data_IF_216781265458
#
_entry.id   IF_216781265458
#
_cell.length_a   1.000
_cell.length_b   1.000
_cell.length_c   1.000
_cell.angle_alpha   90.00
_cell.angle_beta   90.00
_cell.angle_gamma   90.00
#
_symmetry.space_group_name_H-M   'P 1'
#
loop_
_entity.id
_entity.type
_entity.pdbx_description
1 polymer ?
#
# COMPACT_ATOMS: atom_id res chain seq x y z
N UNK A 1 -68.17 -22.99 -10.53
CA UNK A 1 -69.52 -22.67 -9.58
C UNK A 1 -68.67 -21.53 -9.09
N UNK A 2 -68.97 -20.25 -9.66
CA UNK A 2 -69.94 -19.40 -8.74
C UNK A 2 -69.33 -18.31 -7.58
N UNK A 3 -68.71 -17.30 -7.76
CA UNK A 3 -69.35 -15.97 -7.31
C UNK A 3 -69.41 -15.94 -6.24
N UNK A 4 -68.85 -14.72 -5.94
CA UNK A 4 -69.79 -13.77 -5.15
C UNK A 4 -68.37 -12.39 -4.52
N UNK A 5 -68.14 -11.17 -5.40
CA UNK A 5 -68.99 -9.91 -4.80
C UNK A 5 -69.10 -9.61 -3.72
N UNK A 6 -68.70 -8.61 -2.59
CA UNK A 6 -69.11 -8.26 -1.57
C UNK A 6 -68.80 -6.62 -2.46
N UNK A 7 -69.73 -5.96 -2.42
CA UNK A 7 -69.80 -4.48 -3.18
C UNK A 7 -70.53 -3.82 -1.73
N UNK A 8 -69.52 -2.82 -0.99
CA UNK A 8 -70.29 -1.83 -0.50
C UNK A 8 -70.44 -0.26 -1.14
N UNK A 9 -71.32 -0.21 -2.10
CA UNK A 9 -71.51 1.39 -2.12
C UNK A 9 -72.36 2.02 -1.10
N UNK A 10 -71.87 3.09 -0.36
CA UNK A 10 -72.82 3.48 0.46
C UNK A 10 -72.51 5.50 -0.81
N UNK A 11 -73.27 5.44 -1.31
CA UNK A 11 -73.49 6.58 -2.04
C UNK A 11 -74.05 8.16 -0.80
N UNK A 12 -72.98 8.97 -1.82
CA UNK A 12 -73.07 10.22 -1.99
C UNK A 12 -74.24 11.33 -0.76
N UNK A 13 -73.34 12.26 -0.66
CA UNK A 13 -73.72 13.64 -0.24
C UNK A 13 -72.68 14.57 0.10
N UNK A 14 -72.02 14.95 -1.55
CA UNK A 14 -72.63 16.02 -2.01
C UNK A 14 -72.14 17.46 -1.16
N UNK A 15 -71.02 18.40 -0.82
CA UNK A 15 -70.85 19.52 -1.25
C UNK A 15 -69.38 20.15 -1.67
N UNK A 16 -69.24 20.79 -2.66
CA UNK A 16 -68.16 21.16 -3.57
C UNK A 16 -66.73 21.15 -3.02
N UNK A 17 -65.70 20.77 -3.40
CA UNK A 17 -64.38 21.34 -3.54
C UNK A 17 -64.17 21.34 -5.13
N UNK A 18 -63.53 21.97 -5.88
CA UNK A 18 -62.90 21.86 -7.28
C UNK A 18 -61.80 20.86 -7.08
N UNK A 19 -61.55 20.11 -7.69
CA UNK A 19 -60.75 19.64 -8.17
C UNK A 19 -59.53 20.14 -8.70
N UNK A 20 -58.66 20.79 -7.30
CA UNK A 20 -57.59 21.46 -8.00
C UNK A 20 -56.48 20.79 -8.72
N UNK A 21 -56.70 21.19 -10.07
CA UNK A 21 -55.21 20.36 -10.94
C UNK A 21 -54.01 21.13 -10.08
N UNK A 22 -53.48 20.97 -8.94
CA UNK A 22 -52.72 21.48 -8.14
C UNK A 22 -51.53 20.82 -9.51
N UNK A 23 -51.21 21.70 -10.78
CA UNK A 23 -49.91 21.65 -10.98
C UNK A 23 -48.66 21.94 -10.17
N UNK A 24 -48.05 20.89 -9.84
CA UNK A 24 -46.62 20.27 -9.34
C UNK A 24 -45.79 22.27 -9.25
N UNK A 25 -46.10 22.92 -8.33
CA UNK A 25 -45.46 24.32 -8.69
C UNK A 25 -44.01 24.24 -8.35
N UNK A 26 -43.74 24.68 -9.64
CA UNK A 26 -42.26 23.79 -10.47
C UNK A 26 -41.29 25.18 -9.97
N UNK A 27 -40.37 25.47 -9.32
CA UNK A 27 -39.32 26.32 -8.74
C UNK A 27 -39.26 27.50 -10.25
N UNK A 28 -39.19 28.87 -9.44
CA UNK A 28 -38.99 29.92 -10.44
C UNK A 28 -37.57 29.48 -11.04
N UNK A 29 -37.24 29.56 -12.50
CA UNK A 29 -36.05 29.17 -13.14
C UNK A 29 -34.89 30.59 -12.61
N UNK A 30 -34.62 31.28 -12.58
CA UNK A 30 -34.29 32.58 -12.18
C UNK A 30 -33.50 32.03 -10.50
N UNK A 31 -34.36 31.45 -10.00
CA UNK A 31 -34.03 31.12 -8.52
C UNK A 31 -33.17 30.21 -8.24
N UNK A 32 -33.91 28.87 -9.59
CA UNK A 32 -32.76 28.18 -9.35
C UNK A 32 -31.41 28.25 -9.67
N UNK A 33 -31.76 29.03 -10.62
CA UNK A 33 -30.12 29.54 -11.53
C UNK A 33 -28.91 30.05 -10.65
N UNK A 34 -29.82 31.10 -9.70
CA UNK A 34 -28.95 31.90 -8.58
C UNK A 34 -28.54 30.74 -7.39
N UNK A 35 -29.16 29.97 -6.72
CA UNK A 35 -28.79 28.85 -6.11
C UNK A 35 -27.83 27.74 -6.31
N UNK A 36 -27.65 27.58 -7.72
CA UNK A 36 -27.10 26.35 -8.18
C UNK A 36 -25.21 27.42 -8.62
N UNK A 37 -25.63 28.15 -9.35
CA UNK A 37 -24.70 29.79 -9.36
C UNK A 37 -23.72 29.68 -8.27
N UNK A 38 -24.28 29.93 -6.60
CA UNK A 38 -23.54 30.04 -5.27
C UNK A 38 -23.25 29.03 -4.69
N UNK A 39 -23.82 27.66 -4.91
CA UNK A 39 -23.57 26.71 -4.95
C UNK A 39 -21.95 26.22 -5.72
N UNK A 40 -21.91 26.49 -6.80
CA UNK A 40 -20.71 26.53 -7.42
C UNK A 40 -19.68 27.04 -6.99
N UNK A 41 -19.80 28.09 -6.17
CA UNK A 41 -18.92 28.86 -5.78
C UNK A 41 -18.60 27.56 -5.09
N UNK A 42 -19.14 26.99 -3.92
CA UNK A 42 -18.56 26.48 -2.22
C UNK A 42 -18.09 25.09 -3.28
N UNK A 43 -18.18 24.25 -4.51
CA UNK A 43 -17.65 23.47 -5.06
C UNK A 43 -16.73 23.52 -5.68
N UNK A 44 -15.93 25.30 -5.96
CA UNK A 44 -15.11 25.74 -6.36
C UNK A 44 -14.20 25.69 -5.63
N UNK A 45 -14.27 26.04 -3.81
CA UNK A 45 -14.17 25.87 -3.11
C UNK A 45 -13.50 24.92 -2.80
N UNK A 46 -14.23 23.60 -2.73
CA UNK A 46 -14.10 22.27 -2.26
C UNK A 46 -13.04 21.79 -3.12
N UNK A 47 -13.20 21.82 -4.36
CA UNK A 47 -12.42 21.77 -4.61
C UNK A 47 -10.37 22.22 -4.99
N UNK A 48 -10.68 23.22 -4.80
CA UNK A 48 -9.51 23.77 -3.82
C UNK A 48 -8.78 23.59 -2.68
N UNK A 49 -9.81 22.42 -1.69
CA UNK A 49 -9.32 21.60 -0.67
C UNK A 49 -9.46 20.57 -1.18
N UNK A 50 -9.78 20.00 -1.95
CA UNK A 50 -9.05 18.81 -2.83
C UNK A 50 -10.01 17.73 -2.05
N UNK A 51 -11.16 17.63 -1.33
CA UNK A 51 -11.76 16.80 -0.76
C UNK A 51 -11.46 17.24 0.70
N UNK A 52 -10.78 17.99 1.21
CA UNK A 52 -9.99 17.64 2.59
C UNK A 52 -11.78 18.81 2.96
N UNK A 53 -11.88 18.33 4.69
CA UNK A 53 -12.64 19.36 5.21
C UNK A 53 -12.39 20.53 5.28
N UNK A 54 -13.29 21.50 5.38
CA UNK A 54 -12.85 23.18 5.19
C UNK A 54 -14.25 23.76 6.25
N UNK A 55 -13.66 24.75 6.80
CA UNK A 55 -15.16 25.54 7.32
C UNK A 55 -15.51 26.44 6.12
N UNK A 56 -17.06 26.55 6.41
CA UNK A 56 -18.06 27.03 5.54
C UNK A 56 -18.28 28.40 6.38
N UNK A 57 -17.79 29.40 5.24
CA UNK A 57 -17.91 30.61 5.61
C UNK A 57 -19.48 31.47 5.73
N UNK A 58 -19.75 32.41 6.76
CA UNK A 58 -21.14 32.70 6.19
C UNK A 58 -21.56 32.78 5.11
N UNK A 59 -21.29 33.29 4.13
CA UNK A 59 -21.94 32.93 2.66
C UNK A 59 -21.98 31.90 2.19
N UNK A 60 -21.45 30.79 2.48
CA UNK A 60 -21.60 29.61 2.20
C UNK A 60 -22.24 28.75 3.05
N UNK A 61 -22.46 28.80 4.00
CA UNK A 61 -23.80 28.53 4.98
C UNK A 61 -25.21 29.17 4.67
N UNK A 62 -24.87 30.20 4.24
CA UNK A 62 -26.45 31.18 3.16
C UNK A 62 -26.64 30.46 1.85
N UNK A 63 -25.97 29.92 0.81
CA UNK A 63 -26.33 29.45 -0.04
C UNK A 63 -26.97 28.09 0.49
N UNK A 64 -26.17 27.34 1.38
CA UNK A 64 -26.82 26.31 1.64
C UNK A 64 -28.71 26.17 2.24
N UNK A 65 -28.69 27.34 2.85
CA UNK A 65 -30.26 27.99 3.70
C UNK A 65 -30.92 28.11 2.79
N UNK A 66 -30.45 28.69 1.38
CA UNK A 66 -30.87 28.89 0.28
C UNK A 66 -31.50 27.82 -0.58
N UNK A 67 -30.61 27.00 -0.57
CA UNK A 67 -31.35 25.61 -1.23
C UNK A 67 -32.28 24.88 -0.63
N UNK A 68 -32.34 25.45 1.22
CA UNK A 68 -33.21 24.12 1.85
C UNK A 68 -34.16 25.09 1.64
N UNK A 69 -34.61 26.44 1.72
CA UNK A 69 -35.93 27.04 1.28
C UNK A 69 -36.39 26.90 0.10
N UNK A 70 -35.89 26.69 -0.60
CA UNK A 70 -36.01 26.63 -2.11
C UNK A 70 -36.63 24.95 -2.18
N UNK A 71 -36.33 23.63 -1.44
CA UNK A 71 -36.38 22.70 -1.60
C UNK A 71 -37.24 22.26 -0.34
N UNK A 72 -37.70 23.38 0.48
CA UNK A 72 -39.14 23.24 1.46
C UNK A 72 -40.15 23.47 0.73
N UNK A 73 -40.20 24.85 -0.16
CA UNK A 73 -40.89 25.66 -0.84
C UNK A 73 -41.33 24.46 -2.42
N UNK A 74 -40.68 23.87 -3.21
CA UNK A 74 -40.95 22.74 -3.90
C UNK A 74 -40.32 21.48 -3.85
N UNK A 75 -40.79 20.69 -2.76
CA UNK A 75 -40.28 19.50 -2.26
C UNK A 75 -40.30 18.36 -3.72
N UNK A 76 -41.37 18.91 -4.37
CA UNK A 76 -41.18 17.28 -5.72
C UNK A 76 -40.98 18.24 -7.17
N UNK A 77 -40.06 19.11 -7.21
CA UNK A 77 -39.70 19.63 -8.51
C UNK A 77 -38.23 18.88 -8.52
N UNK A 78 -38.22 18.03 -9.58
CA UNK A 78 -36.97 17.77 -9.92
C UNK A 78 -36.06 18.18 -9.91
N UNK A 79 -35.68 19.17 -10.60
CA UNK A 79 -34.45 20.00 -10.27
C UNK A 79 -34.10 20.95 -9.08
N UNK A 80 -34.91 20.79 -8.24
CA UNK A 80 -34.68 21.35 -6.78
C UNK A 80 -34.36 20.05 -6.29
N UNK A 81 -34.35 18.95 -6.28
CA UNK A 81 -34.20 17.84 -5.89
C UNK A 81 -32.60 17.41 -6.60
N UNK A 82 -32.29 17.61 -8.01
CA UNK A 82 -30.88 17.78 -7.64
C UNK A 82 -30.14 19.36 -7.35
N UNK A 83 -30.83 19.59 -7.24
CA UNK A 83 -29.81 21.22 -6.40
C UNK A 83 -29.69 20.70 -4.94
N UNK A 84 -30.99 20.06 -4.11
CA UNK A 84 -30.91 19.12 -3.04
C UNK A 84 -29.34 18.10 -2.56
N UNK A 85 -29.44 17.18 -3.59
CA UNK A 85 -28.64 16.17 -3.57
C UNK A 85 -27.08 16.72 -4.07
N UNK A 86 -27.16 17.79 -4.80
CA UNK A 86 -25.74 18.38 -5.33
C UNK A 86 -25.17 19.11 -3.50
N UNK A 87 -26.03 19.64 -3.09
CA UNK A 87 -26.04 20.56 -1.91
C UNK A 87 -25.39 19.30 -0.70
N UNK A 88 -26.25 18.69 -0.81
CA UNK A 88 -25.98 17.41 0.31
C UNK A 88 -24.06 17.00 0.11
N UNK A 89 -24.20 16.71 -0.93
CA UNK A 89 -22.82 16.09 -1.45
C UNK A 89 -21.80 16.92 -0.84
N UNK A 90 -21.64 18.20 -1.31
CA UNK A 90 -20.76 19.27 -0.97
C UNK A 90 -20.44 19.67 0.49
N UNK A 91 -22.09 19.38 1.12
CA UNK A 91 -21.96 19.72 2.70
C UNK A 91 -20.95 18.99 3.31
N UNK A 92 -21.53 17.61 3.22
CA UNK A 92 -20.91 16.31 3.60
C UNK A 92 -18.88 16.26 3.08
N UNK A 93 -18.73 16.33 2.16
CA UNK A 93 -17.12 17.14 1.63
C UNK A 93 -17.09 18.18 2.59
N UNK A 94 -17.46 19.21 3.34
CA UNK A 94 -16.81 20.51 3.88
C UNK A 94 -16.91 19.82 5.86
N UNK A 95 -17.65 19.00 5.47
CA UNK A 95 -18.07 18.59 6.99
C UNK A 95 -16.85 17.16 7.37
N UNK A 96 -16.58 17.10 5.88
CA UNK A 96 -15.22 16.03 6.06
C UNK A 96 -15.96 14.53 6.70
N UNK A 97 -16.83 14.54 5.64
CA UNK A 97 -17.54 12.69 5.77
C UNK A 97 -17.00 11.88 5.27
N UNK A 98 -16.54 10.92 5.89
CA UNK A 98 -15.20 9.80 5.41
C UNK A 98 -15.68 9.22 3.83
N UNK A 99 -14.76 8.82 2.89
CA UNK A 99 -14.63 8.04 1.83
C UNK A 99 -15.39 6.69 2.41
N UNK A 100 -16.63 6.14 2.36
CA UNK A 100 -16.87 4.78 2.59
C UNK A 100 -16.40 3.84 1.59
N UNK A 101 -15.42 2.77 2.37
CA UNK A 101 -15.25 1.90 1.14
C UNK A 101 -16.82 0.52 0.95
N UNK A 102 -16.34 0.42 -0.32
CA UNK A 102 -17.14 -0.61 -0.57
C UNK A 102 -16.11 -2.19 -0.02
N UNK A 103 -16.56 -3.16 -0.07
CA UNK A 103 -16.16 -4.30 0.16
C UNK A 103 -15.27 -4.80 -0.87
N UNK A 104 -15.65 -4.38 -2.02
CA UNK A 104 -14.98 -4.86 -3.05
C UNK A 104 -13.43 -4.46 -3.32
N UNK A 105 -13.54 -3.04 -2.87
CA UNK A 105 -12.19 -1.84 -2.87
C UNK A 105 -11.12 -2.74 -1.53
N UNK A 106 -11.76 -3.18 -0.53
CA UNK A 106 -10.42 -3.66 0.55
C UNK A 106 -10.74 -5.42 0.23
N UNK A 107 -11.27 -5.80 -0.36
CA UNK A 107 -11.32 -7.17 -1.15
C UNK A 107 -9.44 -7.90 -0.85
N UNK A 108 -8.68 -7.03 -1.22
CA UNK A 108 -7.16 -7.02 -1.48
C UNK A 108 -6.57 -7.40 0.42
N UNK A 109 -7.14 -6.68 1.01
CA UNK A 109 -6.57 -6.66 2.30
C UNK A 109 -7.44 -8.07 3.16
N UNK A 110 -8.49 -8.36 2.38
CA UNK A 110 -8.83 -9.81 3.35
C UNK A 110 -8.39 -10.67 2.86
N UNK A 111 -8.01 -10.74 1.58
CA UNK A 111 -6.86 -11.96 1.20
C UNK A 111 -5.86 -11.92 1.55
N UNK A 112 -4.98 -10.73 1.50
CA UNK A 112 -3.85 -10.37 2.37
C UNK A 112 -4.11 -11.18 3.83
N UNK A 113 -5.08 -10.97 4.65
CA UNK A 113 -5.09 -11.63 5.89
C UNK A 113 -5.55 -13.03 5.78
N UNK A 114 -5.79 -13.42 4.90
CA UNK A 114 -6.10 -14.76 4.83
C UNK A 114 -5.19 -15.87 4.55
N UNK A 115 -4.51 -15.15 3.75
CA UNK A 115 -2.99 -15.74 3.49
C UNK A 115 -2.08 -16.20 4.17
N UNK A 116 -2.54 -14.37 5.12
CA UNK A 116 -0.69 -14.37 6.72
C UNK A 116 -1.15 -15.47 7.52
N UNK A 117 -2.80 -15.46 7.54
CA UNK A 117 -2.98 -16.94 8.37
C UNK A 117 -2.80 -18.10 8.04
N UNK A 118 -2.88 -18.35 6.69
CA UNK A 118 -2.33 -19.68 6.28
C UNK A 118 -1.07 -20.17 6.51
N UNK A 119 0.11 -18.87 6.17
CA UNK A 119 1.72 -19.40 6.08
C UNK A 119 1.42 -19.06 7.74
N UNK A 120 1.05 -18.65 8.32
CA UNK A 120 1.45 -18.77 9.72
C UNK A 120 1.30 -19.67 10.40
N UNK A 121 0.01 -20.45 10.39
CA UNK A 121 -0.22 -21.49 10.88
C UNK A 121 0.76 -22.77 10.09
N UNK A 122 1.23 -22.80 8.56
CA UNK A 122 2.02 -23.47 8.08
C UNK A 122 3.40 -23.43 8.95
N UNK A 123 3.71 -21.95 9.43
CA UNK A 123 4.86 -21.76 10.06
C UNK A 123 4.72 -22.63 10.99
N UNK A 124 3.75 -22.30 12.12
CA UNK A 124 3.71 -23.07 13.02
C UNK A 124 3.88 -24.34 13.35
N UNK A 125 2.86 -24.85 12.37
CA UNK A 125 3.01 -26.11 11.81
C UNK A 125 4.68 -26.57 12.10
N UNK A 126 5.35 -26.37 11.10
CA UNK A 126 7.17 -26.64 10.78
C UNK A 126 7.80 -26.29 12.48
N UNK A 127 7.29 -25.40 12.73
CA UNK A 127 8.10 -25.12 14.48
C UNK A 127 7.67 -26.09 15.19
N UNK A 128 7.09 -26.78 15.62
CA UNK A 128 6.51 -27.68 16.18
C UNK A 128 7.44 -29.21 15.62
N UNK A 129 7.22 -29.24 14.68
CA UNK A 129 8.21 -30.20 13.95
C UNK A 129 9.30 -30.22 14.41
N UNK A 130 10.08 -29.08 14.42
CA UNK A 130 11.48 -28.58 14.39
C UNK A 130 11.92 -28.84 15.81
N UNK A 131 11.10 -27.91 16.71
CA UNK A 131 11.52 -28.76 18.29
C UNK A 131 11.71 -30.04 18.44
N UNK A 132 10.89 -31.01 17.79
CA UNK A 132 11.22 -32.44 18.01
C UNK A 132 12.23 -32.64 17.26
N UNK A 133 12.63 -32.54 16.29
CA UNK A 133 13.95 -32.87 15.55
C UNK A 133 14.63 -32.26 16.03
N UNK A 134 14.90 -31.00 16.89
CA UNK A 134 15.88 -30.41 17.88
C UNK A 134 16.47 -30.73 18.87
N UNK A 135 15.27 -31.71 20.12
CA UNK A 135 15.17 -32.75 20.87
C UNK A 135 15.65 -33.95 20.90
N UNK A 136 15.87 -34.66 19.22
CA UNK A 136 16.25 -35.74 19.10
C UNK A 136 17.68 -36.20 18.60
N UNK A 137 18.22 -34.65 17.85
CA UNK A 137 19.31 -34.72 17.58
C UNK A 137 20.80 -34.79 18.81
N UNK A 138 20.33 -34.04 19.96
CA UNK A 138 21.50 -34.87 21.32
C UNK A 138 21.97 -33.79 20.84
N UNK A 139 21.56 -32.17 19.93
CA UNK A 139 23.05 -31.17 19.90
C UNK A 139 22.10 -29.77 20.44
N UNK A 140 21.07 -29.83 21.15
CA UNK A 140 20.79 -28.97 21.72
C UNK A 140 21.14 -28.50 22.79
N UNK A 141 21.62 -27.25 23.09
CA UNK A 141 21.74 -26.80 24.27
C UNK A 141 21.13 -26.26 25.41
N UNK A 142 20.62 -27.29 25.91
CA UNK A 142 19.44 -27.73 26.97
C UNK A 142 19.24 -26.05 27.84
N UNK A 143 19.82 -25.70 28.37
CA UNK A 143 20.48 -24.54 29.48
C UNK A 143 20.97 -23.24 28.09
N UNK A 144 19.97 -22.41 28.25
CA UNK A 144 20.60 -21.24 27.10
C UNK A 144 21.13 -20.31 28.29
N UNK A 145 20.16 -20.09 29.03
CA UNK A 145 20.92 -18.94 30.22
C UNK A 145 20.75 -19.84 32.27
N UNK A 146 21.96 -19.08 32.79
CA UNK A 146 23.01 -18.30 32.32
C UNK A 146 23.79 -19.16 30.89
N UNK A 147 24.55 -18.44 30.01
CA UNK A 147 25.58 -19.35 29.48
C UNK A 147 26.63 -19.68 30.01
N UNK A 148 27.18 -20.45 29.65
CA UNK A 148 28.58 -21.12 29.71
C UNK A 148 29.58 -19.95 29.47
N UNK A 149 30.57 -19.60 30.57
CA UNK A 149 31.81 -18.56 29.78
C UNK A 149 32.49 -19.04 28.64
N UNK A 150 32.86 -18.60 28.23
CA UNK A 150 33.53 -19.35 26.80
C UNK A 150 35.16 -19.08 27.29
N UNK A 151 35.52 -17.92 28.54
CA UNK A 151 36.77 -18.31 28.66
C UNK A 151 37.28 -19.47 30.10
N UNK A 152 35.88 -20.11 30.49
CA UNK A 152 36.01 -21.19 31.12
C UNK A 152 36.16 -22.22 30.91
N UNK A 153 34.94 -22.73 29.72
CA UNK A 153 34.74 -23.30 28.85
C UNK A 153 36.10 -23.87 27.81
N UNK A 154 36.32 -22.97 27.19
CA UNK A 154 37.34 -23.06 25.90
C UNK A 154 36.52 -23.39 24.69
N UNK A 155 37.16 -22.56 23.78
CA UNK A 155 36.19 -23.11 22.36
C UNK A 155 35.78 -23.75 22.02
N UNK A 156 35.97 -24.97 22.62
CA UNK A 156 35.39 -26.17 22.02
C UNK A 156 34.17 -26.43 22.82
N UNK A 157 33.69 -25.81 24.11
CA UNK A 157 32.81 -26.15 24.89
C UNK A 157 31.45 -26.45 24.27
N UNK A 158 30.59 -25.22 23.69
CA UNK A 158 29.59 -25.27 22.65
C UNK A 158 29.74 -25.46 21.38
N UNK A 159 30.45 -24.93 20.57
CA UNK A 159 31.02 -25.16 19.40
C UNK A 159 30.20 -26.51 18.53
N UNK A 160 29.67 -26.49 17.39
CA UNK A 160 28.85 -27.44 16.66
C UNK A 160 27.60 -27.64 17.21
N UNK A 161 27.05 -27.03 19.06
CA UNK A 161 25.71 -27.42 19.42
C UNK A 161 24.79 -26.35 18.95
N UNK A 162 23.57 -26.52 18.98
CA UNK A 162 22.68 -25.90 18.64
C UNK A 162 21.68 -25.11 19.35
N UNK A 163 21.36 -23.76 19.03
CA UNK A 163 20.63 -22.87 20.39
C UNK A 163 19.55 -22.18 19.70
N UNK A 164 18.58 -22.42 20.76
CA UNK A 164 17.02 -21.59 20.59
C UNK A 164 17.33 -20.30 21.23
N UNK A 165 17.59 -19.60 20.53
CA UNK A 165 17.36 -17.86 21.21
C UNK A 165 15.86 -17.04 21.12
N UNK A 166 14.80 -17.42 21.54
CA UNK A 166 13.91 -16.66 21.55
C UNK A 166 13.22 -15.67 22.14
N UNK A 167 12.41 -14.47 21.74
CA UNK A 167 11.68 -13.31 21.68
C UNK A 167 13.24 -12.26 21.42
N UNK A 168 14.23 -12.26 20.73
CA UNK A 168 15.42 -11.96 20.61
C UNK A 168 14.79 -10.34 19.66
N UNK A 169 15.18 -9.00 19.90
CA UNK A 169 14.29 -7.87 19.20
C UNK A 169 15.38 -7.44 18.99
N UNK A 170 15.24 -8.01 17.53
CA UNK A 170 15.89 -8.03 16.14
C UNK A 170 16.59 -6.57 15.67
N UNK A 171 16.09 -5.61 15.90
CA UNK A 171 16.34 -3.84 15.19
C UNK A 171 17.19 -3.53 16.38
N UNK A 172 16.59 -3.70 17.54
CA UNK A 172 16.97 -2.67 18.56
C UNK A 172 18.34 -3.18 19.15
N UNK A 173 18.51 -4.71 18.90
CA UNK A 173 19.98 -5.63 19.33
C UNK A 173 20.92 -5.67 18.14
N UNK A 174 20.50 -5.68 16.88
CA UNK A 174 21.47 -5.34 15.45
C UNK A 174 22.77 -4.53 16.10
N UNK A 175 23.73 -4.43 15.81
CA UNK A 175 25.12 -3.72 15.63
C UNK A 175 26.24 -4.17 14.77
N UNK A 176 26.46 -3.08 14.08
CA UNK A 176 28.02 -3.94 13.33
C UNK A 176 29.10 -4.07 13.87
N UNK A 177 29.98 -5.03 13.73
CA UNK A 177 31.36 -5.08 14.44
C UNK A 177 32.42 -5.66 13.41
N UNK A 178 33.30 -5.23 12.92
CA UNK A 178 34.47 -5.43 12.13
C UNK A 178 33.71 -5.46 10.89
N UNK A 179 33.02 -4.79 10.43
CA UNK A 179 32.14 -4.52 8.74
C UNK A 179 30.79 -5.60 8.75
N UNK A 180 30.62 -6.65 9.96
CA UNK A 180 29.29 -7.64 10.03
C UNK A 180 28.73 -7.17 10.87
N UNK A 181 27.38 -7.87 10.41
CA UNK A 181 26.01 -6.98 10.63
C UNK A 181 26.00 -8.37 12.21
N UNK A 182 25.89 -7.98 13.41
CA UNK A 182 25.81 -9.29 14.84
C UNK A 182 24.46 -9.15 15.22
N UNK A 183 24.06 -9.69 15.86
CA UNK A 183 22.74 -9.11 16.87
C UNK A 183 22.89 -10.26 18.94
N UNK A 184 22.91 -8.84 19.13
CA UNK A 184 23.48 -9.36 20.90
C UNK A 184 22.63 -10.33 21.77
N UNK A 185 22.47 -11.27 21.94
CA UNK A 185 21.25 -11.62 22.99
C UNK A 185 21.80 -12.11 24.15
N UNK A 186 21.15 -11.69 25.35
CA UNK A 186 21.86 -11.99 26.84
C UNK A 186 22.34 -10.64 27.55
N UNK A 187 22.69 -10.99 28.21
CA UNK A 187 23.26 -9.17 29.15
C UNK A 187 24.51 -10.19 29.79
N UNK A 188 25.31 -9.30 30.32
CA UNK A 188 26.25 -9.33 31.05
C UNK A 188 26.74 -10.74 32.69
N UNK A 189 25.08 -10.08 33.16
CA UNK A 189 25.31 -11.61 34.14
C UNK A 189 24.30 -12.43 33.87
N UNK A 190 24.24 -12.58 32.60
CA UNK A 190 24.10 -14.32 32.25
C UNK A 190 23.95 -14.82 31.14
N UNK A 191 25.44 -13.84 30.21
CA UNK A 191 26.23 -14.56 29.49
C UNK A 191 25.78 -13.72 28.23
N UNK A 192 26.67 -13.99 27.19
CA UNK A 192 25.97 -13.61 25.40
C UNK A 192 26.05 -14.78 24.18
N UNK A 193 25.35 -14.56 24.11
CA UNK A 193 25.54 -15.07 22.53
C UNK A 193 25.11 -13.79 21.75
N UNK A 194 26.02 -14.27 20.20
CA UNK A 194 25.86 -13.39 19.04
C UNK A 194 25.38 -14.08 17.79
N UNK A 195 24.41 -13.67 17.04
CA UNK A 195 23.93 -14.10 16.19
C UNK A 195 24.28 -13.44 14.90
N UNK A 196 25.31 -14.16 13.93
CA UNK A 196 25.91 -13.60 12.71
C UNK A 196 24.81 -13.08 12.10
N UNK A 197 24.52 -11.90 11.40
CA UNK A 197 23.76 -11.12 10.68
C UNK A 197 24.35 -11.06 9.28
N UNK A 198 25.44 -11.18 8.54
CA UNK A 198 25.87 -11.46 7.64
C UNK A 198 26.26 -12.60 6.63
N UNK A 199 26.67 -13.64 7.57
CA UNK A 199 27.08 -14.87 6.79
C UNK A 199 26.29 -15.11 5.85
N UNK A 200 26.33 -15.92 4.90
CA UNK A 200 25.45 -16.87 3.85
C UNK A 200 24.47 -17.12 3.70
N UNK A 201 24.66 -18.13 5.22
CA UNK A 201 23.13 -18.59 5.50
C UNK A 201 21.98 -17.48 6.17
N UNK A 202 22.92 -16.46 6.69
CA UNK A 202 21.68 -15.28 6.81
C UNK A 202 20.83 -15.04 5.60
N UNK A 203 22.16 -14.51 4.68
CA UNK A 203 21.63 -13.84 3.58
C UNK A 203 20.20 -14.33 3.03
N UNK A 204 20.55 -15.82 2.85
CA UNK A 204 19.81 -16.53 2.45
C UNK A 204 18.53 -16.76 3.48
N UNK A 205 18.70 -16.77 4.17
CA UNK A 205 17.33 -16.57 5.38
C UNK A 205 16.28 -15.34 5.24
N UNK A 206 17.33 -14.19 5.04
CA UNK A 206 16.92 -13.11 5.12
C UNK A 206 16.01 -12.66 3.54
N UNK A 207 17.06 -13.11 2.66
CA UNK A 207 15.97 -13.63 1.35
C UNK A 207 14.97 -14.49 1.14
N UNK A 208 14.73 -15.48 1.70
CA UNK A 208 13.52 -16.13 2.17
C UNK A 208 12.49 -14.97 2.48
N UNK A 209 12.43 -14.29 3.64
CA UNK A 209 11.87 -13.63 4.51
C UNK A 209 11.45 -12.51 3.81
N UNK A 210 12.55 -12.03 2.83
CA UNK A 210 11.65 -10.86 1.52
C UNK A 210 10.95 -11.61 1.07
N UNK A 211 11.40 -12.80 0.03
CA UNK A 211 10.20 -13.18 -0.32
C UNK A 211 8.77 -12.93 0.08
N UNK A 212 8.84 -13.77 1.83
CA UNK A 212 7.75 -13.74 2.39
C UNK A 212 7.04 -12.54 2.63
N UNK A 213 7.97 -11.39 2.75
CA UNK A 213 7.07 -9.90 2.82
C UNK A 213 6.50 -9.53 1.58
N UNK A 214 7.25 -9.88 0.48
CA UNK A 214 6.77 -9.53 -0.81
C UNK A 214 5.24 -10.25 -1.33
N UNK A 215 5.03 -11.20 -0.49
CA UNK A 215 3.95 -12.33 -1.40
C UNK A 215 3.14 -11.89 -0.30
N UNK A 216 3.29 -12.04 1.16
CA UNK A 216 1.87 -12.27 2.45
C UNK A 216 1.69 -10.93 2.95
N UNK A 217 3.07 -10.37 3.93
CA UNK A 217 3.02 -9.44 5.07
C UNK A 217 4.16 -8.29 4.89
N UNK A 218 3.78 -7.19 4.28
CA UNK A 218 5.74 -6.59 4.54
C UNK A 218 6.01 -6.03 5.92
N UNK A 219 5.11 -6.09 6.82
CA UNK A 219 5.26 -5.86 8.42
C UNK A 219 5.73 -7.13 9.09
N UNK A 220 6.76 -6.90 9.86
CA UNK A 220 7.46 -8.30 10.51
C UNK A 220 7.27 -7.23 12.28
N UNK A 221 6.82 -8.42 13.09
CA UNK A 221 6.83 -7.93 14.29
C UNK A 221 8.66 -8.13 14.89
N UNK A 222 8.93 -6.93 16.06
CA UNK A 222 9.98 -6.97 16.35
C UNK A 222 10.99 -7.99 17.01
N UNK A 223 10.16 -8.62 17.36
CA UNK A 223 10.52 -10.11 18.66
C UNK A 223 10.84 -11.18 17.68
N UNK A 224 12.03 -11.92 17.27
CA UNK A 224 12.23 -13.07 16.99
C UNK A 224 12.97 -13.96 17.06
N UNK A 225 12.56 -15.52 17.04
CA UNK A 225 13.49 -16.80 17.21
C UNK A 225 14.66 -16.75 16.34
N UNK A 226 15.43 -16.79 16.86
CA UNK A 226 16.75 -17.54 15.66
C UNK A 226 17.12 -18.86 16.52
N UNK A 227 17.42 -20.46 15.04
CA UNK A 227 17.90 -21.05 15.73
C UNK A 227 19.36 -21.47 15.24
N UNK A 228 20.34 -21.77 15.62
CA UNK A 228 21.70 -21.63 15.07
C UNK A 228 22.29 -22.96 15.41
N UNK A 229 23.48 -22.96 14.39
CA UNK A 229 24.85 -23.68 15.38
C UNK A 229 25.82 -22.56 15.96
N UNK A 230 26.31 -22.88 17.40
CA UNK A 230 27.42 -22.38 18.11
C UNK A 230 29.12 -22.51 17.46
N UNK A 231 29.34 -21.46 16.77
CA UNK A 231 30.65 -21.30 15.99
C UNK A 231 31.40 -21.66 16.68
N UNK A 232 31.72 -21.16 17.97
CA UNK A 232 32.86 -20.65 18.74
C UNK A 232 32.77 -19.54 19.51
N UNK A 233 33.91 -19.00 20.46
CA UNK A 233 33.72 -17.68 21.52
C UNK A 233 34.14 -16.44 20.55
N UNK A 234 33.29 -15.39 20.38
CA UNK A 234 34.07 -14.05 20.05
C UNK A 234 33.87 -12.86 21.03
N UNK A 235 34.61 -12.11 20.72
CA UNK A 235 34.57 -11.19 21.78
C UNK A 235 34.27 -9.40 20.31
N UNK A 236 33.26 -9.57 21.16
CA UNK A 236 32.08 -8.19 20.53
C UNK A 236 31.98 -6.96 21.58
N UNK A 237 31.88 -5.65 20.72
CA UNK A 237 31.43 -5.09 21.96
C UNK A 237 29.89 -4.19 21.42
N UNK A 238 28.77 -4.26 21.66
CA UNK A 238 27.60 -3.83 21.37
C UNK A 238 27.21 -2.97 21.02
N UNK A 239 27.87 -2.11 19.97
CA UNK A 239 27.85 -0.33 19.46
C UNK A 239 28.08 -0.10 18.51
N UNK A 240 26.95 1.03 17.73
CA UNK A 240 27.13 1.31 16.73
C UNK A 240 27.35 2.43 16.05
N UNK A 241 27.60 3.52 17.15
CA UNK A 241 28.13 4.59 16.96
C UNK A 241 29.90 5.10 17.43
N UNK A 242 30.58 5.81 17.10
CA UNK A 242 31.76 6.37 17.62
C UNK A 242 31.56 7.24 18.71
N UNK A 243 29.97 7.70 19.20
CA UNK A 243 29.62 8.15 20.54
C UNK A 243 29.18 6.35 21.88
N UNK A 244 28.53 5.78 21.13
CA UNK A 244 28.47 4.71 22.41
C UNK A 244 29.49 3.61 22.32
N UNK A 245 30.36 3.36 22.66
CA UNK A 245 31.58 2.63 22.47
C UNK A 245 31.18 1.77 24.24
N UNK A 246 30.24 0.68 23.63
CA UNK A 246 29.82 -0.05 25.15
C UNK A 246 31.06 -1.20 25.45
N UNK A 247 31.30 -2.03 26.56
CA UNK A 247 32.31 -2.45 27.03
C UNK A 247 32.08 -3.99 26.19
N UNK A 248 33.20 -4.16 25.92
CA UNK A 248 33.55 -5.57 25.01
C UNK A 248 33.24 -7.06 26.02
N UNK A 249 32.54 -7.82 25.46
CA UNK A 249 31.70 -8.82 26.20
C UNK A 249 32.14 -10.22 25.70
N UNK A 250 32.65 -11.22 25.84
CA UNK A 250 33.59 -12.47 25.67
C UNK A 250 31.51 -13.17 25.38
N UNK A 251 31.36 -13.84 24.33
CA UNK A 251 30.19 -14.50 23.79
C UNK A 251 30.13 -15.83 23.07
N UNK A 252 29.16 -16.55 22.70
CA UNK A 252 29.05 -17.79 21.80
C UNK A 252 28.66 -16.83 20.46
N UNK A 253 29.45 -17.22 19.29
CA UNK A 253 28.78 -16.86 17.60
C UNK A 253 28.14 -17.88 17.26
N UNK A 254 26.88 -17.66 16.82
CA UNK A 254 26.14 -18.48 16.36
C UNK A 254 25.87 -18.27 14.79
N UNK A 255 25.97 -19.27 14.04
CA UNK A 255 25.33 -19.14 12.44
C UNK A 255 23.76 -19.78 12.31
N UNK A 256 23.00 -18.73 12.17
CA UNK A 256 21.75 -18.76 12.12
C UNK A 256 21.30 -20.05 10.78
N UNK A 257 20.28 -20.89 11.42
CA UNK A 257 20.07 -22.18 10.03
C UNK A 257 18.29 -21.69 10.33
N UNK A 258 17.70 -20.70 11.05
CA UNK A 258 16.34 -20.58 10.96
C UNK A 258 16.01 -19.61 11.53
N UNK A 259 14.73 -18.82 10.97
CA UNK A 259 14.24 -17.60 11.62
C UNK A 259 13.06 -18.06 11.77
N UNK A 260 12.11 -17.93 12.62
CA UNK A 260 10.68 -18.24 13.38
C UNK A 260 9.86 -16.82 14.00
N UNK A 261 9.21 -16.71 13.72
CA UNK A 261 8.72 -15.14 14.11
C UNK A 261 7.13 -15.42 14.34
N UNK A 262 7.09 -15.79 15.66
CA UNK A 262 5.78 -16.30 16.40
C UNK A 262 4.54 -16.07 15.39
N UNK A 263 3.69 -16.56 14.75
CA UNK A 263 2.17 -16.37 14.51
C UNK A 263 2.12 -15.46 13.49
N UNK A 264 3.53 -15.77 12.45
CA UNK A 264 3.80 -14.42 11.26
C UNK A 264 4.63 -15.78 10.08
N UNK A 265 5.56 -16.49 10.39
CA UNK A 265 6.21 -17.06 9.25
C UNK A 265 7.35 -17.56 10.23
N UNK A 266 7.82 -18.80 9.18
CA UNK A 266 9.05 -20.19 9.58
C UNK A 266 9.90 -19.50 8.15
N UNK A 267 11.31 -19.50 8.55
CA UNK A 267 12.07 -19.69 7.23
C UNK A 267 13.45 -20.63 7.51
N UNK A 268 13.75 -21.33 7.15
CA UNK A 268 14.63 -22.57 7.23
C UNK A 268 15.46 -21.97 5.87
N UNK A 269 16.98 -22.27 6.45
CA UNK A 269 18.20 -22.75 5.69
C UNK A 269 17.91 -24.06 5.02
N UNK A 270 17.90 -24.86 3.59
CA UNK A 270 18.10 -25.59 2.64
C UNK A 270 19.01 -25.86 1.64
N UNK A 271 19.92 -26.52 2.31
CA UNK A 271 21.06 -26.92 1.24
C UNK A 271 20.36 -27.23 -0.19
N UNK A 272 19.52 -28.11 -0.62
CA UNK A 272 18.41 -28.60 -2.00
C UNK A 272 17.77 -27.30 -2.36
N UNK A 273 17.43 -26.49 -1.22
CA UNK A 273 16.63 -25.08 -2.09
C UNK A 273 17.52 -24.32 -3.36
N UNK A 274 16.64 -23.99 -4.33
CA UNK A 274 17.11 -23.32 -5.23
C UNK A 274 17.85 -22.19 -5.17
N UNK A 275 17.14 -21.24 -3.63
CA UNK A 275 17.61 -20.57 -3.04
C UNK A 275 18.06 -19.99 -1.99
N UNK A 276 18.78 -21.72 -1.76
CA UNK A 276 19.51 -21.93 -0.36
C UNK A 276 18.52 -21.46 1.16
N UNK A 277 17.25 -21.11 1.07
CA UNK A 277 16.42 -20.98 1.85
C UNK A 277 15.11 -21.04 1.70
N UNK A 278 14.32 -20.85 2.13
CA UNK A 278 12.06 -21.20 2.03
C UNK A 278 11.69 -20.85 3.18
N UNK A 279 10.85 -20.45 2.80
CA UNK A 279 9.43 -20.18 4.32
C UNK A 279 8.62 -21.10 4.06
N UNK A 280 8.08 -21.54 5.59
CA UNK A 280 7.09 -22.07 5.20
C UNK A 280 5.98 -22.23 4.67
N UNK A 281 5.50 -22.84 3.53
CA UNK A 281 4.84 -22.87 2.97
C UNK A 281 4.69 -22.31 1.18
N UNK A 282 6.29 -21.95 0.62
CA UNK A 282 6.17 -21.45 0.02
C UNK A 282 6.06 -21.73 -1.75
N UNK A 283 6.08 -23.34 -1.33
CA UNK A 283 6.03 -24.18 -2.74
C UNK A 283 4.74 -23.85 -3.16
N UNK A 284 3.41 -23.68 -2.15
CA UNK A 284 2.06 -23.74 -2.74
C UNK A 284 1.85 -22.23 -2.99
N UNK A 285 2.64 -21.25 -2.64
CA UNK A 285 2.15 -19.55 -3.05
C UNK A 285 1.73 -19.58 -4.06
N UNK A 286 2.38 -20.32 -5.35
CA UNK A 286 2.01 -20.04 -6.76
C UNK A 286 0.36 -20.37 -6.76
N UNK A 287 -0.29 -21.12 -6.44
CA UNK A 287 -1.80 -21.87 -6.21
C UNK A 287 -2.58 -21.16 -5.44
N UNK A 288 -2.18 -19.81 -4.38
CA UNK A 288 -2.83 -19.76 -3.46
C UNK A 288 -2.91 -17.62 -4.04
N UNK A 289 -1.79 -17.59 -4.60
CA UNK A 289 -1.67 -16.06 -5.57
C UNK A 289 -2.74 -16.20 -5.97
N UNK A 290 -3.52 -14.94 -6.24
CA UNK A 290 -4.78 -14.89 -7.61
C UNK A 290 -4.73 -13.41 -8.25
N UNK A 291 -4.27 -12.74 -9.04
CA UNK A 291 -4.38 -11.63 -9.44
C UNK A 291 -5.81 -11.29 -10.31
N UNK A 292 -6.53 -10.03 -10.12
CA UNK A 292 -7.83 -9.84 -10.57
C UNK A 292 -6.86 -9.10 -11.68
N UNK A 293 -5.81 -8.49 -12.47
CA UNK A 293 -5.58 -7.76 -13.49
C UNK A 293 -3.70 -8.78 -14.06
N UNK A 294 -3.90 -9.35 -14.64
CA UNK A 294 -2.63 -10.03 -15.32
C UNK A 294 -1.66 -9.16 -16.37
N UNK A 295 -2.10 -8.63 -17.09
CA UNK A 295 -1.71 -7.61 -18.01
C UNK A 295 -2.11 -6.33 -18.52
N UNK A 296 -1.40 -5.56 -19.16
CA UNK A 296 -1.30 -3.51 -19.41
C UNK A 296 -2.22 -3.99 -20.96
N UNK A 297 -2.91 -3.58 -21.44
CA UNK A 297 -3.37 -3.28 -22.62
C UNK A 297 -2.95 -2.67 -23.48
N UNK A 298 -2.49 -2.74 -24.50
CA UNK A 298 -1.79 -1.75 -25.61
C UNK A 298 -2.20 -0.27 -25.98
N UNK A 299 -3.72 -0.40 -25.58
CA UNK A 299 -4.57 0.63 -25.70
C UNK A 299 -5.36 0.93 -24.26
N UNK A 300 -4.20 1.32 -23.61
CA UNK A 300 -4.76 1.85 -22.01
C UNK A 300 -4.78 3.32 -21.57
N UNK A 301 -5.76 3.60 -21.29
CA UNK A 301 -5.84 4.54 -21.11
C UNK A 301 -5.19 5.38 -20.04
N UNK A 302 -4.75 6.84 -19.49
CA UNK A 302 -3.81 7.05 -18.78
C UNK A 302 -4.57 6.98 -17.39
N UNK A 303 -6.14 7.25 -17.47
CA UNK A 303 -6.68 6.74 -15.93
C UNK A 303 -6.23 4.89 -15.68
N UNK A 304 -6.97 4.79 -16.48
CA UNK A 304 -6.77 2.91 -16.29
C UNK A 304 -5.53 2.31 -15.87
N UNK A 305 -4.72 2.68 -16.75
CA UNK A 305 -2.98 2.26 -16.35
C UNK A 305 -2.88 2.25 -14.42
N UNK A 306 -2.72 3.30 -13.97
CA UNK A 306 -2.91 4.08 -13.12
C UNK A 306 -3.68 3.24 -11.93
N UNK A 307 -5.28 2.90 -12.43
CA UNK A 307 -5.87 2.17 -11.91
C UNK A 307 -5.34 0.14 -12.05
N UNK A 308 -4.58 -0.22 -13.02
CA UNK A 308 -3.99 -1.12 -13.33
C UNK A 308 -2.83 -1.24 -12.08
N UNK A 309 -2.14 -0.01 -12.16
CA UNK A 309 -0.58 0.03 -11.39
C UNK A 309 -0.66 0.17 -9.84
N UNK A 310 -2.20 0.83 -8.95
CA UNK A 310 -2.55 0.72 -7.88
C UNK A 310 -2.78 -0.80 -7.65
N UNK A 311 -3.71 -1.48 -8.65
CA UNK A 311 -4.25 -2.88 -8.34
C UNK A 311 -2.67 -3.76 -8.21
N UNK A 312 -2.02 -3.46 -8.74
CA UNK A 312 -0.91 -4.37 -9.16
C UNK A 312 0.06 -3.62 -7.54
N UNK A 313 -0.22 -3.12 -6.85
CA UNK A 313 0.32 -2.49 -5.32
C UNK A 313 -0.10 -3.45 -4.54
N UNK A 314 -1.57 -3.01 -4.69
CA UNK A 314 -2.75 -3.62 -3.61
C UNK A 314 -2.60 -4.96 -3.77
N UNK A 315 -2.30 -5.90 -4.86
CA UNK A 315 -2.03 -7.39 -4.73
C UNK A 315 -1.03 -7.77 -4.96
N UNK A 316 0.00 -7.24 -4.66
CA UNK A 316 1.35 -7.62 -4.61
C UNK A 316 1.75 -8.37 -6.14
N UNK A 317 1.62 -7.84 -6.82
CA UNK A 317 1.94 -8.27 -8.55
C UNK A 317 3.44 -6.96 -9.03
N UNK A 318 4.63 -7.44 -8.44
CA UNK A 318 5.40 -6.95 -8.76
C UNK A 318 6.04 -6.90 -10.43
N UNK A 319 5.62 -8.31 -10.92
CA UNK A 319 5.48 -8.20 -12.04
C UNK A 319 4.76 -7.41 -13.21
N UNK A 320 3.51 -7.57 -13.03
CA UNK A 320 2.09 -6.52 -13.53
C UNK A 320 2.48 -5.06 -13.09
N UNK A 321 3.21 -4.72 -11.63
CA UNK A 321 3.95 -3.20 -11.60
C UNK A 321 5.09 -2.80 -12.25
N UNK A 322 6.06 -3.37 -12.81
CA UNK A 322 7.12 -3.25 -13.49
C UNK A 322 6.93 -3.15 -15.36
N UNK A 323 5.14 -4.20 -15.53
CA UNK A 323 4.71 -3.85 -16.90
C UNK A 323 4.06 -2.20 -16.92
N UNK A 324 3.88 -1.51 -15.42
CA UNK A 324 2.73 -0.22 -15.89
C UNK A 324 4.51 0.85 -15.97
N UNK A 325 5.64 0.69 -15.89
CA UNK A 325 6.86 1.22 -15.43
C UNK A 325 7.23 1.38 -17.06
N UNK A 326 7.55 2.85 -17.24
CA UNK A 326 8.12 2.86 -18.81
C UNK A 326 9.43 1.80 -18.79
N UNK A 327 9.40 0.94 -20.13
CA UNK A 327 10.91 0.25 -19.96
C UNK A 327 12.24 0.75 -20.26
N UNK A 328 12.67 2.05 -20.40
CA UNK A 328 13.64 2.55 -20.80
C UNK A 328 14.32 2.62 -19.03
N UNK A 329 13.44 2.37 -17.62
CA UNK A 329 13.71 2.39 -16.69
C UNK A 329 14.29 1.14 -16.02
N UNK A 330 14.28 -0.09 -17.06
CA UNK A 330 14.05 -1.23 -16.49
C UNK A 330 15.31 -2.15 -17.57
N UNK A 331 16.03 -1.74 -18.03
CA UNK A 331 17.35 -1.80 -19.00
C UNK A 331 18.25 -2.32 -18.30
N UNK A 332 18.44 -1.90 -17.15
CA UNK A 332 19.93 -2.50 -16.44
C UNK A 332 19.40 -2.96 -14.76
N UNK A 333 19.94 -4.32 -14.54
CA UNK A 333 19.71 -4.75 -13.04
C UNK A 333 19.80 -3.46 -11.83
N UNK A 334 21.01 -2.78 -11.69
CA UNK A 334 20.55 -1.90 -10.61
C UNK A 334 19.27 -1.21 -10.39
N UNK A 335 18.80 -0.87 -11.81
CA UNK A 335 17.18 -0.06 -11.85
C UNK A 335 16.60 -0.53 -11.36
N UNK A 336 16.39 -2.08 -11.37
CA UNK A 336 15.33 -3.06 -11.29
C UNK A 336 15.22 -2.95 -9.41
N UNK A 337 16.70 -3.12 -9.05
CA UNK A 337 16.37 -3.42 -7.43
C UNK A 337 16.04 -2.16 -7.22
N UNK A 338 16.36 -0.80 -7.54
CA UNK A 338 15.49 0.47 -7.17
C UNK A 338 14.00 0.40 -7.01
N UNK A 339 13.44 -0.03 -8.38
CA UNK A 339 12.13 0.05 -8.62
C UNK A 339 11.50 -1.06 -7.72
N UNK A 340 12.31 -2.41 -7.21
CA UNK A 340 11.53 -3.33 -6.22
C UNK A 340 11.94 -2.39 -4.70
N UNK A 341 12.62 -1.72 -4.28
CA UNK A 341 12.90 -0.37 -3.06
C UNK A 341 11.58 0.07 -2.77
N UNK A 342 11.41 0.83 -4.17
CA UNK A 342 10.78 1.47 -4.34
C UNK A 342 9.23 1.27 -4.30
N UNK A 343 8.95 -0.10 -4.79
CA UNK A 343 7.70 -0.98 -4.34
C UNK A 343 7.17 -1.32 -3.23
N UNK A 344 8.49 -1.72 -2.51
CA UNK A 344 7.68 -2.05 -1.15
C UNK A 344 7.69 -0.83 0.44
N UNK A 345 8.31 0.03 -0.23
CA UNK A 345 8.22 1.12 0.31
C UNK A 345 6.56 1.67 0.11
N UNK A 346 6.02 1.76 -1.41
CA UNK A 346 4.75 2.24 -1.38
C UNK A 346 3.57 0.70 -0.42
N UNK A 347 4.07 -0.58 -0.99
CA UNK A 347 3.57 -1.38 0.07
C UNK A 347 3.31 -1.02 1.72
N UNK A 348 4.34 -1.09 2.21
CA UNK A 348 4.35 -0.49 3.55
C UNK A 348 3.24 0.89 3.57
N UNK A 349 3.49 1.54 3.12
CA UNK A 349 2.72 2.85 3.45
C UNK A 349 0.96 2.25 2.94
N UNK A 350 0.24 1.07 2.01
CA UNK A 350 -1.05 0.69 1.30
C UNK A 350 -1.47 -0.11 3.02
N UNK A 351 -0.45 -0.52 3.58
CA UNK A 351 -0.42 -1.62 4.59
C UNK A 351 -1.22 -0.66 5.54
N UNK A 352 -0.17 0.25 5.83
CA UNK A 352 0.05 0.89 7.16
C UNK A 352 -0.94 2.02 7.28
N UNK A 353 -0.94 3.34 6.43
CA UNK A 353 -1.32 4.56 6.13
C UNK A 353 -2.35 4.92 5.21
N UNK A 354 -2.76 4.52 4.12
CA UNK A 354 -3.10 4.51 3.09
C UNK A 354 -4.14 3.39 2.48
N UNK A 355 -5.29 2.71 3.14
CA UNK A 355 -5.99 1.40 2.43
C UNK A 355 -6.67 2.12 0.79
N UNK A 356 -6.28 2.73 0.35
CA UNK A 356 -7.36 2.78 -0.79
C UNK A 356 -6.10 3.72 -1.83
N UNK A 357 -6.29 3.93 -2.88
CA UNK A 357 -6.27 5.00 -3.81
C UNK A 357 -6.56 5.15 -5.08
N UNK A 358 -7.38 5.91 -5.66
CA UNK A 358 -7.91 6.75 -6.86
C UNK A 358 -7.45 7.36 -8.01
N UNK A 359 -7.32 7.36 -9.47
CA UNK A 359 -7.21 8.82 -10.12
C UNK A 359 -8.95 9.27 -9.83
N UNK A 360 -8.28 10.51 -10.24
CA UNK A 360 -9.59 11.38 -9.78
C UNK A 360 -9.45 12.61 -11.05
N UNK A 361 -8.28 13.04 -11.68
CA UNK A 361 -8.11 14.22 -12.62
C UNK A 361 -6.62 13.80 -13.58
N UNK A 362 -7.44 14.20 -14.61
CA UNK A 362 -6.48 13.96 -15.89
C UNK A 362 -6.04 15.20 -16.37
N UNK A 363 -4.91 15.37 -16.27
CA UNK A 363 -4.41 16.79 -16.92
C UNK A 363 -4.67 16.68 -18.52
N UNK A 364 -4.26 18.10 -18.70
CA UNK A 364 -3.71 17.68 -20.80
C UNK A 364 -2.55 16.84 -20.96
N UNK A 365 -2.69 16.38 -22.01
CA UNK A 365 -1.23 15.52 -22.86
C UNK A 365 -0.67 16.70 -23.38
N UNK A 366 0.24 16.80 -23.15
CA UNK A 366 1.64 17.87 -23.64
C UNK A 366 2.60 16.95 -24.71
N UNK A 367 3.05 17.69 -25.63
CA UNK A 367 4.41 17.24 -26.21
C UNK A 367 5.35 18.02 -25.49
N UNK A 368 5.93 16.89 -25.23
CA UNK A 368 7.59 17.07 -24.36
C UNK A 368 8.54 16.57 -25.46
N UNK A 369 8.70 16.39 -26.91
CA UNK A 369 9.68 15.63 -27.42
C UNK A 369 9.23 15.81 -29.01
N UNK A 370 9.86 15.96 -30.08
CA UNK A 370 9.33 16.11 -31.29
C UNK A 370 7.94 16.74 -32.25
N UNK A 371 7.48 17.81 -31.25
CA UNK A 371 6.66 18.48 -31.77
C UNK A 371 6.95 19.19 -33.11
N UNK A 372 5.96 19.25 -33.74
CA UNK A 372 6.13 20.21 -35.01
C UNK A 372 5.39 21.58 -34.23
N UNK A 373 6.25 22.92 -34.57
CA UNK A 373 6.08 24.34 -34.35
C UNK A 373 4.83 24.38 -34.61
N UNK A 374 4.33 25.18 -33.73
CA UNK A 374 2.94 25.83 -33.45
C UNK A 374 2.39 27.01 -34.28
N UNK A 375 3.20 27.03 -35.35
CA UNK A 375 2.71 28.14 -36.39
C UNK A 375 3.35 29.32 -36.06
N UNK A 376 3.25 29.72 -34.49
CA UNK A 376 3.90 30.92 -34.05
C UNK A 376 5.12 31.49 -34.45
N UNK A 377 6.26 30.39 -34.20
CA UNK A 377 7.67 30.63 -34.30
C UNK A 377 7.57 30.74 -35.80
N UNK A 378 7.37 30.58 -36.82
CA UNK A 378 7.15 30.71 -38.47
C UNK A 378 6.63 31.37 -38.73
N UNK A 379 5.96 32.50 -37.65
CA UNK A 379 5.12 33.84 -38.16
C UNK A 379 5.57 34.80 -37.70
N UNK A 380 6.73 34.71 -36.63
CA UNK A 380 7.33 36.12 -36.10
C UNK A 380 9.26 35.68 -36.25
N UNK A 381 9.57 34.61 -36.68
CA UNK A 381 10.93 34.73 -36.74
C UNK A 381 11.55 35.17 -38.23
N UNK A 382 12.67 35.68 -38.90
CA UNK A 382 13.36 35.47 -39.54
C UNK A 382 14.82 35.25 -39.31
N UNK A 383 14.54 33.76 -38.91
CA UNK A 383 15.83 32.89 -38.77
C UNK A 383 16.02 31.45 -38.97
N UNK A 384 16.59 31.08 -39.40
CA UNK A 384 16.76 29.79 -40.33
C UNK A 384 15.57 28.63 -39.43
N UNK A 385 15.04 27.68 -40.60
CA UNK A 385 14.08 26.80 -40.23
C UNK A 385 14.62 26.07 -38.85
N UNK A 386 13.71 25.86 -37.47
CA UNK A 386 14.06 24.65 -36.88
C UNK A 386 14.53 23.40 -37.45
N UNK A 387 15.43 23.01 -36.73
CA UNK A 387 15.99 21.71 -36.87
C UNK A 387 15.05 20.75 -36.67
N UNK A 388 14.78 20.02 -37.82
CA UNK A 388 13.61 18.72 -37.68
C UNK A 388 14.48 17.94 -37.08
N UNK A 389 14.45 17.94 -35.73
CA UNK A 389 15.46 17.04 -34.67
C UNK A 389 14.77 15.70 -34.69
N UNK A 390 15.46 14.69 -35.29
CA UNK A 390 14.74 13.23 -35.67
C UNK A 390 14.87 12.28 -34.16
N UNK A 391 13.97 13.12 -33.28
CA UNK A 391 13.62 12.48 -31.90
C UNK A 391 12.12 12.06 -32.42
N UNK A 392 11.95 10.91 -31.56
CA UNK A 392 10.69 10.20 -31.23
C UNK A 392 9.91 10.94 -30.63
N UNK A 393 8.43 10.79 -31.10
CA UNK A 393 7.42 11.75 -30.98
C UNK A 393 6.88 11.08 -29.14
N UNK A 394 7.24 12.26 -27.95
CA UNK A 394 7.17 11.75 -26.67
C UNK A 394 5.70 12.61 -26.19
N UNK A 395 5.20 12.12 -25.87
CA UNK A 395 4.08 12.82 -24.78
C UNK A 395 3.73 12.50 -23.36
N UNK A 396 3.51 13.56 -22.50
CA UNK A 396 2.83 13.36 -21.38
C UNK A 396 1.89 14.01 -20.49
N UNK A 397 1.33 12.95 -19.76
CA UNK A 397 0.05 13.19 -18.98
C UNK A 397 0.49 13.73 -17.98
N UNK A 398 -0.78 14.04 -17.22
CA UNK A 398 -0.12 14.08 -15.61
C UNK A 398 -1.81 13.66 -15.10
N UNK A 399 -1.75 12.76 -14.17
CA UNK A 399 -2.84 12.31 -13.38
C UNK A 399 -2.44 12.76 -11.62
N UNK A 400 -3.73 13.51 -11.01
CA UNK A 400 -3.71 13.67 -10.12
C UNK A 400 -4.64 11.92 -9.10
N UNK A 401 -3.98 11.64 -8.28
CA UNK A 401 -4.47 10.43 -7.31
C UNK A 401 -4.61 10.75 -6.00
N UNK A 402 -5.92 10.29 -5.52
CA UNK A 402 -6.56 10.82 -3.99
C UNK A 402 -5.99 9.33 -3.36
N UNK A 403 -5.34 9.68 -1.83
CA UNK A 403 -5.43 8.47 -1.16
C UNK A 403 -6.23 8.91 0.09
N UNK A 404 -7.02 7.61 0.59
CA UNK A 404 -7.36 7.78 1.86
C UNK A 404 -7.14 6.90 3.16
N UNK A 405 -7.00 7.05 3.94
CA UNK A 405 -6.99 5.90 5.52
C UNK A 405 -7.92 5.05 5.60
N UNK A 406 -7.28 4.03 6.67
CA UNK A 406 -8.82 3.36 7.09
C UNK A 406 -10.48 3.86 7.48
N UNK A 407 -9.73 5.16 7.76
CA UNK A 407 -10.83 5.77 8.37
C UNK A 407 -11.81 6.55 7.44
N UNK A 408 -11.25 6.55 5.75
CA UNK A 408 -11.68 7.16 4.89
C UNK A 408 -11.74 8.41 4.97
N UNK A 409 -10.76 9.45 5.37
CA UNK A 409 -10.01 10.46 5.51
C UNK A 409 -8.80 10.38 4.47
N UNK A 410 -8.85 11.79 3.45
CA UNK A 410 -8.32 11.90 2.50
C UNK A 410 -6.48 12.37 3.12
N UNK A 411 -6.03 12.10 2.07
CA UNK A 411 -4.18 12.63 2.35
C UNK A 411 -4.75 14.03 1.89
N UNK A 412 -3.65 14.69 2.76
CA UNK A 412 -3.56 16.55 2.23
C UNK A 412 -3.38 17.06 0.75
N UNK A 413 -2.43 16.26 0.86
CA UNK A 413 -1.95 16.70 -0.75
C UNK A 413 -2.60 15.31 -1.63
N UNK A 414 -3.10 15.84 -3.01
CA UNK A 414 -2.90 14.53 -3.92
C UNK A 414 -1.57 14.30 -4.85
N UNK A 415 -1.39 12.95 -4.90
CA UNK A 415 -0.24 12.58 -5.32
C UNK A 415 -0.27 12.87 -6.89
N UNK A 416 0.51 13.48 -7.56
CA UNK A 416 1.13 13.48 -9.11
C UNK A 416 1.79 12.39 -9.69
N UNK A 417 1.12 11.63 -10.84
CA UNK A 417 1.83 10.63 -11.47
C UNK A 417 1.92 11.40 -12.50
N UNK A 418 2.85 10.95 -13.01
CA UNK A 418 3.41 11.38 -14.82
C UNK A 418 3.27 9.77 -15.60
N UNK A 419 2.79 9.97 -16.68
CA UNK A 419 2.65 9.48 -17.72
C UNK A 419 2.99 9.85 -18.82
N UNK A 420 4.11 9.13 -19.47
CA UNK A 420 4.52 9.04 -20.81
C UNK A 420 4.00 8.25 -22.18
N UNK A 421 3.78 8.64 -23.12
CA UNK A 421 4.05 8.06 -24.30
C UNK A 421 4.63 8.09 -25.70
N UNK A 422 5.28 7.11 -26.14
CA UNK A 422 6.18 7.37 -27.41
C UNK A 422 5.34 6.81 -28.84
N UNK A 423 5.37 7.28 -29.83
CA UNK A 423 4.75 7.44 -31.22
C UNK A 423 3.68 7.04 -30.99
N UNK A 424 2.70 7.78 -30.37
CA UNK A 424 1.04 7.34 -29.93
C UNK A 424 0.95 6.41 -29.32
N UNK A 425 1.91 5.29 -28.93
CA UNK A 425 1.93 4.02 -28.65
C UNK A 425 1.57 3.93 -27.00
N UNK A 426 1.60 2.72 -26.52
CA UNK A 426 0.91 2.78 -24.87
C UNK A 426 1.54 3.74 -24.27
N UNK A 427 0.98 4.05 -22.75
CA UNK A 427 1.39 4.96 -22.23
C UNK A 427 1.99 3.79 -20.56
N UNK A 428 2.88 4.82 -20.74
CA UNK A 428 3.83 4.30 -19.06
C UNK A 428 3.94 4.79 -17.79
N UNK A 429 3.94 4.70 -16.95
CA UNK A 429 4.59 5.58 -15.47
C UNK A 429 5.76 6.26 -15.79
N UNK A 430 6.26 7.22 -15.69
CA UNK A 430 7.63 7.80 -15.83
C UNK A 430 8.50 7.64 -14.27
N UNK A 431 9.80 7.45 -14.43
CA UNK A 431 10.88 7.00 -12.57
C UNK A 431 10.37 8.72 -12.10
N UNK A 432 10.45 8.31 -10.98
CA UNK A 432 10.19 9.45 -9.89
C UNK A 432 8.91 10.28 -9.57
N UNK A 433 7.92 9.32 -10.46
CA UNK A 433 6.35 9.67 -10.30
C UNK A 433 5.48 8.38 -9.44
N UNK A 434 6.26 7.81 -8.41
CA UNK A 434 5.76 6.99 -8.06
C UNK A 434 5.08 7.15 -6.96
N UNK A 435 3.46 6.64 -6.65
CA UNK A 435 2.73 7.26 -5.64
C UNK A 435 3.71 6.78 -4.51
N UNK A 436 4.10 7.73 -3.69
CA UNK A 436 4.63 7.63 -2.14
C UNK A 436 3.56 7.83 -1.20
N UNK A 437 2.75 6.51 -1.10
CA UNK A 437 2.18 6.28 0.29
C UNK A 437 2.60 6.92 1.64
#
# INVERSE_FOLDING_TARGET
>A
MKWSIVIFCLAALMSGLPLGLNGAESAPSAELSRARYELDKVVTKSKQHAGLPFELSEGDQRSFREVQQIAERYPDDVKVQELVAKAKEIYRSAKGERFQFTPEMLAYRQRGAKLAEVVAAAGKARWEVLQKELGDDGLLVEKIFPTADPLEEGPDGLSGRRVVLADVPYEQDLFVSAGVNWVGVGSAAQGHYWVNGSGPRFNQLFEALGRYRGLVQQNLPPKWTFVGSVDGPELLAPGGSAADIKEAYMGWAVSPEVIYIPGVVLVEWRADAKAGAVFAGEEDMAKRITYSVNSVPDDVEPKQLLEIYITALKEKNFDLHLECIDPELRKVEPQIHGLRYNWEVQQKGIEQIHVHAEPFEIGEVKVIKGGTDDGLESFFGDAEKPLKTAFSKEEEVVVNVRLFDKDGVQSVRPRVVKLIRREGGRWYIRSGATLTF
#
